data_IF_016166042185
#
_entry.id   IF_016166042185
#
_cell.length_a   1.000
_cell.length_b   1.000
_cell.length_c   1.000
_cell.angle_alpha   90.00
_cell.angle_beta   90.00
_cell.angle_gamma   90.00
#
_symmetry.space_group_name_H-M   'P 1'
#
loop_
_entity.id
_entity.type
_entity.pdbx_description
1 polymer ?
#
# COMPACT_ATOMS: atom_id res chain seq x y z
N UNK A 1 -7.26 35.36 -8.65
CA UNK A 1 -7.91 34.13 -8.85
C UNK A 1 -7.01 32.79 -8.59
N UNK A 2 -7.77 32.12 -8.08
CA UNK A 2 -7.07 30.87 -7.58
C UNK A 2 -6.35 29.92 -8.62
N UNK A 3 -4.73 29.43 -8.90
CA UNK A 3 -4.93 28.92 -9.91
C UNK A 3 -5.48 27.75 -10.51
N UNK A 4 -6.14 27.61 -11.94
CA UNK A 4 -6.88 26.41 -12.35
C UNK A 4 -5.48 25.35 -12.51
N UNK A 5 -5.93 24.07 -11.44
CA UNK A 5 -5.29 23.48 -11.38
C UNK A 5 -5.66 22.22 -12.18
N UNK A 6 -4.88 21.85 -13.38
CA UNK A 6 -5.01 20.59 -13.93
C UNK A 6 -4.71 19.10 -13.18
N UNK A 7 -5.53 18.35 -13.53
CA UNK A 7 -5.63 17.22 -12.45
C UNK A 7 -5.86 15.88 -13.14
N UNK A 8 -4.89 15.23 -12.72
CA UNK A 8 -4.48 14.10 -13.89
C UNK A 8 -5.62 13.17 -12.69
N UNK A 9 -6.74 12.49 -13.95
CA UNK A 9 -7.67 11.73 -13.04
C UNK A 9 -7.37 10.22 -12.76
N UNK A 10 -8.23 9.50 -11.70
CA UNK A 10 -7.43 7.91 -11.84
C UNK A 10 -8.34 7.13 -12.98
N UNK A 11 -7.78 6.11 -13.42
CA UNK A 11 -7.46 5.81 -14.25
C UNK A 11 -7.37 3.87 -14.75
N UNK A 12 -8.06 3.40 -15.25
CA UNK A 12 -7.94 2.06 -14.75
C UNK A 12 -8.18 1.47 -13.64
N UNK A 13 -7.85 -0.19 -13.53
CA UNK A 13 -7.93 -0.82 -12.30
C UNK A 13 -9.16 -1.49 -12.20
N UNK A 14 -9.59 -1.80 -13.42
CA UNK A 14 -10.98 -2.57 -13.28
C UNK A 14 -11.07 -3.58 -13.07
N UNK A 15 -10.24 -4.70 -12.93
CA UNK A 15 -9.81 -5.62 -12.33
C UNK A 15 -9.62 -5.89 -11.34
N UNK A 16 -8.66 -5.28 -10.23
CA UNK A 16 -8.23 -4.77 -8.94
C UNK A 16 -9.48 -4.89 -8.17
N UNK A 17 -10.24 -3.93 -8.27
CA UNK A 17 -11.45 -2.88 -8.37
C UNK A 17 -12.24 -4.47 -8.23
N UNK A 18 -12.51 -4.81 -9.01
CA UNK A 18 -13.66 -5.81 -9.19
C UNK A 18 -13.34 -7.06 -8.11
N UNK A 19 -12.42 -7.48 -8.17
CA UNK A 19 -11.88 -8.10 -7.27
C UNK A 19 -11.60 -7.83 -5.54
N UNK A 20 -11.28 -7.23 -5.70
CA UNK A 20 -11.69 -6.35 -3.57
C UNK A 20 -13.89 -6.03 -3.65
N UNK A 21 -14.06 -5.88 -4.77
CA UNK A 21 -15.79 -5.49 -4.51
C UNK A 21 -16.23 -6.98 -4.15
N UNK A 22 -15.85 -7.73 -5.41
CA UNK A 22 -16.17 -9.19 -4.99
C UNK A 22 -16.12 -9.75 -3.60
N UNK A 23 -14.59 -9.34 -3.03
CA UNK A 23 -14.72 -9.83 -1.40
C UNK A 23 -15.06 -9.19 -0.68
N UNK A 24 -15.75 -8.08 -0.32
CA UNK A 24 -17.03 -6.99 -0.13
C UNK A 24 -18.18 -7.23 -0.24
N UNK A 25 -18.50 -7.95 -1.26
CA UNK A 25 -20.14 -8.59 -1.34
C UNK A 25 -20.16 -10.07 -0.27
N UNK A 26 -18.99 -10.76 -0.01
CA UNK A 26 -19.02 -12.11 0.49
C UNK A 26 -18.61 -11.89 2.01
N UNK A 27 -19.09 -12.76 3.03
CA UNK A 27 -18.81 -13.08 4.42
C UNK A 27 -17.49 -12.82 4.66
N UNK A 28 -16.71 -11.78 5.16
CA UNK A 28 -15.49 -11.54 5.80
C UNK A 28 -14.67 -13.16 5.78
N UNK A 29 -13.51 -13.77 5.61
CA UNK A 29 -13.01 -14.99 5.78
C UNK A 29 -11.60 -14.68 5.49
N UNK A 30 -10.99 -13.97 5.33
CA UNK A 30 -9.34 -13.48 5.04
C UNK A 30 -8.90 -12.00 5.53
N UNK A 31 -7.66 -12.20 5.53
CA UNK A 31 -6.85 -10.63 5.32
C UNK A 31 -6.63 -10.57 4.10
N UNK A 32 -6.85 -9.71 3.98
CA UNK A 32 -6.49 -9.17 2.42
C UNK A 32 -5.65 -8.36 1.73
N UNK A 33 -3.99 -8.87 1.99
CA UNK A 33 -2.45 -8.13 1.54
C UNK A 33 -2.73 -7.74 0.14
N UNK A 34 -3.03 -5.95 -0.13
CA UNK A 34 -2.38 -5.40 -1.08
C UNK A 34 -1.14 -5.24 -1.01
N UNK A 35 -0.73 -6.03 -1.90
CA UNK A 35 0.87 -5.13 -2.33
C UNK A 35 1.16 -5.20 -3.27
N UNK A 36 2.78 -4.42 -3.87
CA UNK A 36 2.94 -4.49 -4.61
C UNK A 36 4.16 -3.12 -5.27
N UNK A 37 4.88 -2.85 -5.96
CA UNK A 37 5.73 -2.02 -6.00
C UNK A 37 5.55 -0.77 -5.50
N UNK A 38 6.47 0.33 -5.06
CA UNK A 38 6.33 1.63 -4.77
C UNK A 38 5.75 1.90 -6.34
N UNK A 39 4.96 3.37 -5.86
CA UNK A 39 4.41 4.30 -6.83
C UNK A 39 3.59 3.05 -8.24
N UNK A 40 3.07 2.31 -7.46
CA UNK A 40 1.97 1.42 -8.40
C UNK A 40 0.58 1.88 -8.32
N UNK A 41 0.25 2.80 -7.29
CA UNK A 41 -1.09 2.93 -7.16
C UNK A 41 -2.10 2.54 -6.54
N UNK A 42 -1.40 1.42 -5.15
CA UNK A 42 -1.96 0.77 -4.37
C UNK A 42 -3.07 1.89 -3.46
N UNK A 43 -2.57 2.84 -2.99
CA UNK A 43 -3.30 4.02 -2.08
C UNK A 43 -4.68 4.62 -3.21
N UNK A 44 -4.61 5.10 -4.50
CA UNK A 44 -5.32 5.41 -4.94
C UNK A 44 -6.09 4.57 -5.84
N UNK A 45 -6.08 3.36 -5.82
CA UNK A 45 -6.79 2.47 -6.39
C UNK A 45 -8.14 2.29 -4.97
N UNK A 46 -7.59 2.15 -3.89
CA UNK A 46 -7.97 2.15 -2.33
C UNK A 46 -8.84 3.19 -2.01
N UNK A 47 -8.53 4.50 -2.72
CA UNK A 47 -9.04 5.93 -2.28
C UNK A 47 -10.22 5.52 -3.44
N UNK A 48 -9.85 5.61 -4.59
CA UNK A 48 -10.96 5.30 -5.38
C UNK A 48 -12.15 4.43 -5.13
N UNK A 49 -12.02 3.27 -4.54
CA UNK A 49 -12.74 2.25 -4.50
C UNK A 49 -13.75 3.06 -3.53
N UNK A 50 -13.15 3.16 -2.24
CA UNK A 50 -13.61 3.79 -0.89
C UNK A 50 -14.55 5.00 -1.24
N UNK A 51 -14.29 5.71 -2.40
CA UNK A 51 -15.12 6.54 -2.61
C UNK A 51 -16.46 6.39 -3.46
N UNK A 52 -16.28 5.21 -4.31
CA UNK A 52 -17.19 4.70 -4.69
C UNK A 52 -18.20 3.78 -3.92
N UNK A 53 -17.96 3.39 -2.92
CA UNK A 53 -18.86 2.16 -2.28
C UNK A 53 -20.11 2.53 -1.55
N UNK A 54 -21.08 1.94 -1.74
CA UNK A 54 -22.69 2.17 -1.37
C UNK A 54 -22.44 2.43 -0.07
N UNK A 55 -23.47 3.35 0.49
CA UNK A 55 -23.46 3.68 1.62
C UNK A 55 -23.65 2.38 2.67
N UNK A 56 -24.18 1.57 2.46
CA UNK A 56 -23.91 -0.26 3.47
C UNK A 56 -22.69 -0.34 4.19
N UNK A 57 -21.56 0.70 3.53
CA UNK A 57 -19.81 0.17 3.96
C UNK A 57 -20.31 1.38 4.88
N UNK A 58 -19.14 1.25 6.20
CA UNK A 58 -18.41 1.82 6.75
C UNK A 58 -17.16 1.70 6.73
N UNK A 59 -16.40 2.49 6.61
CA UNK A 59 -14.43 2.56 6.20
C UNK A 59 -13.75 3.13 7.06
N UNK A 60 -12.95 2.42 7.87
CA UNK A 60 -12.01 3.03 8.66
C UNK A 60 -10.77 2.39 8.10
N UNK A 61 -10.22 3.77 7.79
CA UNK A 61 -8.67 4.08 6.77
C UNK A 61 -7.50 4.51 7.99
N UNK A 62 -6.71 3.82 8.49
CA UNK A 62 -5.79 4.04 9.33
C UNK A 62 -4.54 3.84 8.25
N UNK A 63 -3.76 5.34 8.30
CA UNK A 63 -2.30 5.68 7.20
C UNK A 63 -1.47 5.59 8.51
N UNK A 64 -0.76 4.63 8.39
CA UNK A 64 0.66 4.63 8.92
C UNK A 64 1.54 5.41 8.68
N UNK A 65 1.43 5.82 7.14
CA UNK A 65 2.69 6.68 6.76
C UNK A 65 2.99 7.62 7.63
N UNK A 66 4.23 8.18 7.84
CA UNK A 66 4.84 9.27 8.22
C UNK A 66 4.24 9.62 9.89
N UNK A 67 3.55 8.36 10.62
CA UNK A 67 3.46 8.48 11.84
C UNK A 67 5.15 7.74 12.23
N UNK A 68 5.23 8.61 13.83
CA UNK A 68 6.29 7.66 14.30
C UNK A 68 5.68 6.45 15.63
N UNK A 69 5.72 5.22 15.09
CA UNK A 69 4.83 4.47 16.00
C UNK A 69 6.37 3.78 16.49
N UNK A 70 6.92 4.18 18.08
CA UNK A 70 7.97 3.76 18.76
C UNK A 70 7.52 2.47 19.74
N UNK A 71 6.54 3.07 20.72
CA UNK A 71 5.77 2.04 21.20
C UNK A 71 4.32 2.10 21.23
N UNK A 72 3.94 0.96 22.32
CA UNK A 72 2.38 0.52 22.02
C UNK A 72 1.11 1.73 21.58
N UNK A 73 1.64 2.60 22.90
CA UNK A 73 0.79 3.99 22.98
C UNK A 73 0.67 4.33 21.91
N UNK A 74 1.96 4.86 21.15
CA UNK A 74 1.87 5.53 19.52
C UNK A 74 1.07 4.56 18.55
N UNK A 75 0.77 3.27 18.69
CA UNK A 75 0.01 2.80 17.69
C UNK A 75 -1.50 3.16 18.22
N UNK A 76 -1.43 2.57 19.07
CA UNK A 76 -2.96 3.02 19.91
C UNK A 76 -3.54 4.42 19.18
N UNK A 77 -2.51 5.47 19.35
CA UNK A 77 -3.05 6.77 19.20
C UNK A 77 -2.83 6.72 17.62
N UNK A 78 -2.52 6.35 16.94
CA UNK A 78 -2.98 6.27 15.26
C UNK A 78 -4.06 5.33 15.05
N UNK A 79 -4.29 4.43 15.74
CA UNK A 79 -5.46 3.67 15.10
C UNK A 79 -6.78 4.57 15.41
N UNK A 80 -6.78 5.31 16.90
CA UNK A 80 -7.69 6.33 17.25
C UNK A 80 -7.77 7.34 16.21
N UNK A 81 -8.95 8.36 16.26
CA UNK A 81 -9.02 9.48 15.98
C UNK A 81 -9.81 10.33 17.18
N UNK A 82 -9.52 10.98 17.80
CA UNK A 82 -9.80 12.07 19.09
C UNK A 82 -11.03 12.64 18.29
N UNK A 83 -12.53 12.59 18.61
CA UNK A 83 -13.64 13.67 18.42
C UNK A 83 -13.86 14.99 19.23
N UNK A 84 -13.15 15.87 18.65
CA UNK A 84 -13.38 16.93 19.89
C UNK A 84 -14.58 18.04 20.10
N UNK A 85 -15.26 17.72 21.40
CA UNK A 85 -16.56 18.67 21.53
C UNK A 85 -17.49 17.77 20.97
N UNK A 86 -18.47 17.16 21.40
CA UNK A 86 -19.83 17.59 21.54
C UNK A 86 -20.62 15.95 21.19
N UNK A 87 -20.32 15.36 20.93
CA UNK A 87 -20.96 13.98 20.27
C UNK A 87 -21.16 12.94 21.29
N UNK A 88 -20.08 12.50 22.38
CA UNK A 88 -20.21 11.64 23.13
C UNK A 88 -21.06 11.55 24.71
N UNK A 89 -21.79 12.59 24.63
CA UNK A 89 -22.67 12.96 25.35
C UNK A 89 -23.47 11.63 26.10
N UNK A 90 -23.46 11.01 24.78
CA UNK A 90 -24.13 9.50 25.04
C UNK A 90 -23.01 8.14 24.52
N UNK A 91 -22.83 7.45 25.05
CA UNK A 91 -22.10 6.13 24.70
C UNK A 91 -23.00 4.88 24.16
N UNK A 92 -24.36 5.82 24.11
CA UNK A 92 -25.66 5.17 23.45
C UNK A 92 -25.80 6.00 22.14
N UNK A 93 -24.82 6.91 21.88
CA UNK A 93 -25.48 7.52 20.68
C UNK A 93 -24.42 7.35 19.67
N UNK A 94 -22.68 6.95 19.78
CA UNK A 94 -22.28 6.86 18.16
C UNK A 94 -23.23 5.94 17.20
N UNK A 95 -24.03 4.93 18.00
CA UNK A 95 -25.03 4.09 17.13
C UNK A 95 -26.11 5.12 16.59
N UNK A 96 -26.98 6.25 17.12
CA UNK A 96 -27.72 6.95 16.90
C UNK A 96 -27.12 7.93 15.53
N UNK A 97 -26.23 8.47 15.95
CA UNK A 97 -25.52 9.63 14.75
C UNK A 97 -25.05 8.57 13.92
N UNK A 98 -24.47 7.62 13.43
CA UNK A 98 -24.51 6.59 12.46
C UNK A 98 -25.82 6.23 11.75
N UNK A 99 -26.86 6.12 12.74
CA UNK A 99 -28.20 5.67 12.55
C UNK A 99 -28.89 7.01 11.69
N UNK A 100 -28.24 7.98 12.63
CA UNK A 100 -28.93 9.30 11.61
C UNK A 100 -28.48 9.57 10.87
N UNK A 101 -27.17 9.94 10.51
CA UNK A 101 -26.83 10.30 9.24
C UNK A 101 -27.30 8.88 8.02
N UNK A 102 -27.54 7.67 9.08
CA UNK A 102 -27.84 7.23 7.81
C UNK A 102 -29.39 6.46 7.45
N UNK A 103 -30.30 7.85 7.74
CA UNK A 103 -31.61 8.17 7.17
C UNK A 103 -32.14 9.47 6.72
N UNK A 104 -31.10 9.97 6.68
CA UNK A 104 -30.86 11.56 5.80
C UNK A 104 -30.74 10.97 4.31
N UNK A 105 -31.49 10.64 3.28
CA UNK A 105 -31.37 10.53 2.16
C UNK A 105 -30.63 12.02 1.83
N UNK A 106 -29.62 11.92 1.26
CA UNK A 106 -29.18 12.97 0.73
C UNK A 106 -27.61 13.21 0.66
N UNK A 107 -26.62 13.37 1.93
CA UNK A 107 -25.34 13.70 2.17
C UNK A 107 -25.02 11.64 1.71
N UNK A 108 -23.72 12.31 0.90
CA UNK A 108 -23.18 11.31 0.74
C UNK A 108 -21.70 11.36 1.88
N UNK A 109 -22.05 10.98 2.64
CA UNK A 109 -21.52 11.06 3.93
C UNK A 109 -20.73 10.31 4.07
N UNK A 110 -19.73 10.08 3.04
CA UNK A 110 -18.35 8.68 3.78
C UNK A 110 -17.98 8.76 4.75
N UNK A 111 -18.15 7.70 5.59
CA UNK A 111 -17.83 7.90 7.25
C UNK A 111 -16.28 7.08 6.34
N UNK A 112 -15.18 8.09 5.86
CA UNK A 112 -13.76 7.54 5.84
C UNK A 112 -13.43 8.37 6.96
N UNK A 113 -13.30 7.40 8.24
CA UNK A 113 -12.58 8.09 9.57
C UNK A 113 -10.87 8.02 9.02
N UNK A 114 -10.02 8.70 9.21
CA UNK A 114 -8.80 8.77 9.46
C UNK A 114 -8.10 8.36 10.85
N UNK A 115 -8.73 6.74 11.23
CA UNK A 115 -8.54 6.34 12.62
C UNK A 115 -9.88 5.95 13.07
N UNK A 116 -10.14 5.38 14.03
CA UNK A 116 -11.38 4.85 14.67
C UNK A 116 -11.88 5.95 15.29
N UNK A 117 -13.33 6.37 15.69
CA UNK A 117 -13.85 7.05 16.68
C UNK A 117 -13.42 6.53 17.95
N UNK A 118 -13.16 7.65 18.82
CA UNK A 118 -12.94 7.48 19.98
C UNK A 118 -13.22 8.46 20.79
N UNK A 119 -13.77 8.61 22.12
CA UNK A 119 -14.35 9.43 22.99
C UNK A 119 -13.03 10.08 24.11
N UNK A 120 -12.62 10.82 24.18
CA UNK A 120 -11.31 11.66 24.75
C UNK A 120 -11.16 10.59 25.77
N UNK A 121 -11.91 10.38 27.08
CA UNK A 121 -11.94 10.39 28.20
C UNK A 121 -12.01 8.32 27.66
N UNK A 122 -12.27 8.05 26.97
CA UNK A 122 -12.00 6.34 26.76
C UNK A 122 -10.58 6.30 26.25
N UNK A 123 -10.18 7.04 25.02
CA UNK A 123 -8.99 6.94 24.83
C UNK A 123 -7.98 7.14 25.75
N UNK A 124 -8.11 7.56 27.36
CA UNK A 124 -7.13 8.10 28.31
C UNK A 124 -7.52 6.74 29.17
N UNK A 125 -7.92 6.07 28.79
CA UNK A 125 -8.07 4.66 29.87
C UNK A 125 -7.76 3.80 29.29
N UNK A 126 -7.52 3.68 27.63
CA UNK A 126 -6.47 2.69 27.38
C UNK A 126 -5.30 3.09 27.58
N UNK A 127 -4.83 4.19 27.27
CA UNK A 127 -3.51 4.66 27.59
C UNK A 127 -2.51 4.31 29.16
N UNK A 128 -3.53 4.29 30.06
CA UNK A 128 -3.87 3.94 31.34
C UNK A 128 -3.49 2.11 32.07
N UNK A 129 -4.41 1.35 30.89
CA UNK A 129 -4.45 0.26 31.32
C UNK A 129 -2.83 -0.04 30.50
N UNK A 130 -2.66 -1.59 31.46
CA UNK A 130 -1.27 -2.01 31.14
C UNK A 130 -1.63 -3.41 30.05
N UNK A 131 -2.50 -3.60 29.43
CA UNK A 131 -2.75 -4.58 28.84
C UNK A 131 -3.24 -4.78 28.24
N UNK A 132 -2.97 -5.27 26.47
CA UNK A 132 -3.35 -5.15 25.17
C UNK A 132 -4.37 -5.49 24.89
N UNK A 133 -5.69 -6.48 25.92
CA UNK A 133 -6.89 -7.16 25.43
C UNK A 133 -7.81 -6.05 25.59
N UNK A 134 -7.67 -4.93 26.07
CA UNK A 134 -8.85 -4.47 26.85
C UNK A 134 -9.24 -3.47 25.49
N UNK A 135 -7.99 -2.73 24.27
CA UNK A 135 -8.15 -2.20 23.14
C UNK A 135 -9.20 -3.13 22.12
N UNK A 136 -8.52 -4.50 22.02
CA UNK A 136 -8.79 -5.29 21.04
C UNK A 136 -10.45 -5.98 21.18
N UNK A 137 -10.68 -6.11 22.88
CA UNK A 137 -12.41 -6.43 23.38
C UNK A 137 -12.90 -5.26 22.60
N UNK A 138 -12.60 -3.72 23.52
CA UNK A 138 -13.49 -2.90 22.55
C UNK A 138 -13.84 -2.87 21.10
N UNK A 139 -12.65 -2.76 20.08
CA UNK A 139 -12.68 -2.67 19.10
C UNK A 139 -13.39 -4.23 18.70
N UNK A 140 -13.33 -5.37 18.94
CA UNK A 140 -14.25 -6.29 18.75
C UNK A 140 -15.63 -6.07 18.93
N UNK A 141 -16.13 -5.62 20.31
CA UNK A 141 -17.71 -5.11 20.53
C UNK A 141 -18.04 -4.00 19.35
N UNK A 142 -17.31 -3.31 19.34
CA UNK A 142 -17.31 -1.91 18.05
C UNK A 142 -17.85 -2.57 17.00
N UNK A 143 -17.01 -3.37 16.36
CA UNK A 143 -16.92 -3.64 14.48
C UNK A 143 -18.40 -4.80 14.87
N UNK A 144 -18.80 -5.19 16.05
CA UNK A 144 -19.98 -6.40 16.26
C UNK A 144 -20.90 -5.92 16.41
N UNK A 145 -21.26 -4.66 17.17
CA UNK A 145 -22.09 -3.52 16.79
C UNK A 145 -22.50 -3.13 15.56
N UNK A 146 -21.20 -2.51 14.57
CA UNK A 146 -21.94 -1.55 13.19
C UNK A 146 -22.09 -2.75 12.43
N UNK A 147 -21.56 -4.25 12.52
CA UNK A 147 -22.22 -5.38 11.64
C UNK A 147 -23.55 -5.60 11.75
N UNK A 148 -24.30 -5.35 12.64
CA UNK A 148 -25.73 -5.55 12.89
C UNK A 148 -26.30 -4.86 12.27
N UNK A 149 -26.00 -3.15 11.18
CA UNK A 149 -26.44 -2.62 10.34
C UNK A 149 -25.66 -2.38 9.11
N UNK A 150 -24.51 -2.18 9.36
CA UNK A 150 -23.70 -1.90 8.23
C UNK A 150 -22.01 -3.48 8.06
N UNK A 151 -21.87 -3.39 6.76
CA UNK A 151 -20.52 -3.93 6.55
C UNK A 151 -19.62 -2.78 6.73
N UNK A 152 -18.87 -3.32 7.89
CA UNK A 152 -17.59 -2.35 7.94
C UNK A 152 -15.84 -2.98 7.66
N UNK A 153 -15.43 -1.95 7.00
CA UNK A 153 -14.20 -2.44 6.34
C UNK A 153 -13.06 -1.57 6.88
N UNK A 154 -12.01 -2.14 7.43
CA UNK A 154 -10.64 -1.83 8.31
C UNK A 154 -9.60 -1.57 7.13
N UNK A 155 -9.19 -0.43 6.82
CA UNK A 155 -7.99 -0.48 6.11
C UNK A 155 -6.40 -0.19 6.89
N UNK A 156 -5.78 -0.78 6.62
CA UNK A 156 -4.39 -0.45 7.32
C UNK A 156 -3.09 0.11 6.17
N UNK A 157 -2.65 0.92 6.23
CA UNK A 157 -2.02 1.46 4.78
C UNK A 157 -0.37 1.92 5.37
N UNK A 158 0.14 1.20 4.98
CA UNK A 158 1.80 1.03 5.64
C UNK A 158 1.91 0.31 6.67
N UNK A 159 1.19 -1.00 6.81
CA UNK A 159 1.62 -1.71 7.52
C UNK A 159 3.02 -1.96 8.37
N UNK A 160 4.06 -2.09 7.13
CA UNK A 160 5.43 -2.59 7.53
C UNK A 160 5.44 -1.28 8.42
N UNK A 161 5.39 -0.47 8.79
CA UNK A 161 5.55 0.58 10.10
C UNK A 161 5.73 -0.23 11.35
N UNK A 162 4.63 -0.90 11.37
CA UNK A 162 4.85 -1.64 12.93
C UNK A 162 5.61 -2.98 12.78
N UNK A 163 5.93 -3.58 12.10
CA UNK A 163 6.77 -4.85 12.03
C UNK A 163 7.32 -5.22 12.67
N UNK A 164 8.48 -4.22 13.47
CA UNK A 164 9.27 -4.55 13.70
C UNK A 164 9.22 -3.94 15.42
N UNK A 165 7.98 -3.67 15.87
CA UNK A 165 7.67 -3.54 17.01
C UNK A 165 7.14 -4.51 18.20
N UNK A 166 8.01 -4.63 19.10
CA UNK A 166 8.41 -5.81 20.16
C UNK A 166 7.50 -5.27 21.65
N UNK A 167 6.14 -5.80 21.72
CA UNK A 167 5.19 -5.42 22.80
C UNK A 167 5.05 -6.77 23.40
N UNK A 168 5.28 -7.56 23.91
CA UNK A 168 5.49 -8.55 25.17
C UNK A 168 5.38 -9.58 24.37
N UNK A 169 5.92 -9.98 23.13
CA UNK A 169 6.30 -10.27 21.51
C UNK A 169 6.02 -9.57 20.71
N UNK A 170 6.25 -10.14 19.41
CA UNK A 170 5.90 -8.61 18.24
C UNK A 170 4.54 -9.15 17.68
N UNK A 171 4.13 -7.13 17.91
CA UNK A 171 2.57 -6.31 17.74
C UNK A 171 1.87 -6.96 16.53
N UNK A 172 3.02 -7.58 15.97
CA UNK A 172 2.38 -7.62 14.57
C UNK A 172 1.58 -8.95 14.41
N UNK A 173 2.12 -9.83 15.32
CA UNK A 173 1.02 -11.48 15.64
C UNK A 173 0.10 -11.15 16.46
N UNK A 174 0.07 -10.13 17.52
CA UNK A 174 -1.02 -9.78 18.03
C UNK A 174 -2.31 -9.04 17.18
N UNK A 175 -1.60 -8.33 16.32
CA UNK A 175 -2.42 -7.71 15.49
C UNK A 175 -3.55 -8.68 14.21
N UNK A 176 -2.47 -9.25 13.82
CA UNK A 176 -2.90 -10.98 12.63
C UNK A 176 -3.82 -11.44 13.20
N UNK A 177 -3.88 -11.96 14.53
CA UNK A 177 -4.86 -12.37 15.89
C UNK A 177 -6.04 -12.12 15.43
N UNK A 178 -5.78 -10.77 15.66
CA UNK A 178 -7.30 -9.86 16.16
C UNK A 178 -8.01 -9.53 14.80
N UNK A 179 -6.92 -9.51 13.57
CA UNK A 179 -7.51 -9.30 12.46
C UNK A 179 -8.15 -11.13 11.92
N UNK A 180 -7.45 -12.09 12.37
CA UNK A 180 -8.37 -13.45 12.06
C UNK A 180 -9.56 -13.20 12.96
N UNK A 181 -9.71 -13.17 14.36
CA UNK A 181 -10.95 -12.92 15.36
C UNK A 181 -12.06 -12.19 14.41
N UNK A 182 -11.65 -10.57 13.85
CA UNK A 182 -13.00 -10.27 13.23
C UNK A 182 -13.06 -10.96 11.69
N UNK A 183 -12.20 -11.62 11.39
CA UNK A 183 -12.50 -11.75 9.67
C UNK A 183 -13.33 -13.34 9.77
N UNK A 184 -12.41 -14.16 10.09
CA UNK A 184 -12.67 -15.91 10.01
C UNK A 184 -13.25 -16.42 11.31
N UNK A 185 -13.25 -15.73 12.77
CA UNK A 185 -13.93 -16.37 13.56
C UNK A 185 -15.33 -15.57 13.93
N UNK A 186 -15.72 -14.30 14.08
CA UNK A 186 -16.98 -13.71 13.47
C UNK A 186 -17.45 -12.88 12.33
N UNK A 187 -16.67 -12.98 11.18
CA UNK A 187 -17.48 -12.55 10.20
C UNK A 187 -18.13 -11.66 10.29
N UNK A 188 -17.13 -10.43 10.71
CA UNK A 188 -17.68 -9.18 11.37
C UNK A 188 -17.40 -7.94 10.39
N UNK A 189 -16.26 -7.84 9.75
CA UNK A 189 -15.47 -6.96 9.63
C UNK A 189 -14.21 -7.49 8.62
N UNK A 190 -14.49 -7.03 7.02
CA UNK A 190 -13.38 -6.68 5.95
C UNK A 190 -11.87 -6.56 6.58
N UNK A 191 -10.93 -6.59 6.24
CA UNK A 191 -9.60 -6.08 7.04
C UNK A 191 -8.55 -6.22 5.20
N UNK A 192 -8.31 -5.21 5.11
CA UNK A 192 -6.99 -4.85 4.09
C UNK A 192 -6.17 -4.06 4.40
N UNK A 193 -4.53 -5.09 4.25
CA UNK A 193 -3.51 -3.93 4.57
C UNK A 193 -2.70 -3.56 3.10
N UNK A 194 -2.31 -2.44 3.09
CA UNK A 194 -1.32 -2.37 1.98
C UNK A 194 -0.27 -2.09 2.41
N UNK A 195 0.75 -2.47 1.38
CA UNK A 195 2.06 -1.95 2.07
C UNK A 195 3.09 -1.96 0.20
N UNK A 196 4.04 -1.49 0.32
CA UNK A 196 5.14 -1.30 -0.96
C UNK A 196 6.21 -2.43 -0.48
N UNK A 197 6.09 -2.66 0.81
CA UNK A 197 7.47 -3.46 1.26
C UNK A 197 7.44 -5.01 0.84
N UNK A 198 8.39 -5.10 -0.23
CA UNK A 198 8.15 -6.46 -0.41
C UNK A 198 8.45 -7.80 0.27
N UNK A 199 9.78 -7.18 1.06
CA UNK A 199 10.58 -7.98 2.11
C UNK A 199 9.39 -8.34 3.49
N UNK A 200 8.31 -7.97 3.69
CA UNK A 200 7.72 -7.12 5.16
C UNK A 200 6.47 -8.41 4.33
N UNK A 201 6.29 -7.98 3.10
CA UNK A 201 5.24 -9.16 2.63
C UNK A 201 5.66 -10.64 2.58
N UNK A 202 7.37 -10.46 2.06
CA UNK A 202 7.43 -12.26 1.93
C UNK A 202 7.78 -12.72 2.94
N UNK A 203 8.09 -11.93 4.36
CA UNK A 203 7.80 -12.59 5.58
C UNK A 203 6.17 -12.83 6.25
N UNK A 204 5.29 -11.93 6.00
CA UNK A 204 4.11 -12.10 5.90
C UNK A 204 3.71 -13.31 5.22
N UNK A 205 3.88 -13.53 4.08
CA UNK A 205 3.69 -14.80 3.23
C UNK A 205 4.46 -16.25 3.49
N UNK A 206 5.27 -15.93 4.28
CA UNK A 206 5.99 -17.45 4.88
C UNK A 206 5.32 -17.78 6.64
N UNK A 207 4.86 -16.75 6.66
CA UNK A 207 4.28 -17.08 8.86
C UNK A 207 2.90 -17.75 8.19
N UNK A 208 2.98 -19.44 9.08
CA UNK A 208 2.42 -20.53 8.94
C UNK A 208 1.07 -19.88 9.80
N UNK A 209 1.17 -19.20 11.11
CA UNK A 209 -0.32 -18.84 11.15
C UNK A 209 -1.44 -18.11 10.31
N UNK A 210 -1.02 -17.62 9.55
CA UNK A 210 -1.67 -16.37 7.99
C UNK A 210 -2.21 -17.73 7.22
N UNK A 211 -1.74 -19.31 7.34
CA UNK A 211 -2.08 -20.29 5.92
C UNK A 211 -3.29 -20.09 6.36
N UNK A 212 -3.89 -20.03 4.70
CA UNK A 212 -5.37 -20.46 4.61
C UNK A 212 -6.41 -19.28 5.52
N UNK A 213 -5.75 -18.09 5.71
CA UNK A 213 -6.26 -17.43 6.47
C UNK A 213 -5.72 -15.70 6.07
N UNK A 214 -5.17 -15.87 5.02
CA UNK A 214 -4.58 -14.49 4.15
C UNK A 214 -5.26 -14.82 2.73
N UNK A 215 -4.82 -13.45 2.28
CA UNK A 215 -5.11 -13.24 1.00
C UNK A 215 -4.42 -12.45 0.24
N UNK A 216 -3.51 -12.77 -0.86
CA UNK A 216 -2.83 -11.29 -1.28
C UNK A 216 -3.07 -10.92 -2.77
N UNK A 217 -3.15 -9.70 -3.31
CA UNK A 217 -3.53 -9.25 -4.19
C UNK A 217 -2.59 -8.15 -4.50
N UNK A 218 -1.70 -8.51 -5.74
CA UNK A 218 -0.79 -7.67 -6.36
C UNK A 218 -1.51 -6.46 -7.34
N UNK A 219 -1.03 -5.31 -6.95
CA UNK A 219 -1.67 -4.02 -7.84
C UNK A 219 0.05 -3.64 -8.15
N UNK A 220 0.10 -4.01 -9.69
CA UNK A 220 1.39 -3.84 -10.58
C UNK A 220 1.48 -2.60 -11.15
N UNK A 221 2.23 -2.42 -11.77
CA UNK A 221 2.58 -1.58 -13.07
C UNK A 221 1.49 -1.85 -14.02
N UNK A 222 1.02 -0.83 -14.93
CA UNK A 222 0.29 -1.18 -15.75
C UNK A 222 0.50 -2.36 -16.74
N UNK A 223 0.10 -2.64 -17.61
CA UNK A 223 0.18 -3.26 -18.67
C UNK A 223 0.52 -2.40 -20.16
N UNK A 224 1.10 -3.26 -20.97
CA UNK A 224 1.29 -2.14 -22.24
C UNK A 224 -0.57 -1.58 -23.15
N UNK A 225 -1.63 -2.38 -22.80
CA UNK A 225 -2.62 -1.61 -23.87
C UNK A 225 -2.79 -0.36 -22.58
N UNK A 226 -3.23 -0.73 -21.13
CA UNK A 226 -3.43 0.39 -20.01
C UNK A 226 -2.68 1.26 -20.42
N UNK A 227 -1.58 1.19 -20.46
CA UNK A 227 -0.38 2.24 -20.76
C UNK A 227 -0.82 3.11 -22.01
N UNK A 228 -1.32 2.50 -23.04
CA UNK A 228 -1.48 3.37 -24.32
C UNK A 228 -2.46 3.88 -24.46
N UNK A 229 -3.66 3.38 -23.64
CA UNK A 229 -5.16 4.22 -22.98
C UNK A 229 -4.90 5.12 -22.53
N UNK A 230 -4.06 5.04 -21.11
CA UNK A 230 -4.02 6.20 -20.55
C UNK A 230 -2.95 7.57 -21.29
N UNK A 231 -2.06 7.38 -22.15
CA UNK A 231 -1.02 8.08 -22.98
C UNK A 231 -2.10 8.55 -23.79
N UNK A 232 -2.75 8.07 -24.96
CA UNK A 232 -4.10 8.48 -25.70
C UNK A 232 -4.92 9.80 -25.18
N UNK A 233 -5.37 9.07 -23.87
CA UNK A 233 -6.65 9.90 -23.25
C UNK A 233 -5.65 11.41 -22.93
N UNK A 234 -4.45 11.47 -22.74
CA UNK A 234 -3.86 12.37 -22.50
C UNK A 234 -2.97 13.67 -24.18
N UNK A 235 -3.87 12.95 -24.92
CA UNK A 235 -3.30 12.92 -26.43
C UNK A 235 -1.90 13.03 -26.73
N UNK A 236 -1.02 12.24 -26.21
CA UNK A 236 0.40 12.30 -26.01
C UNK A 236 0.72 11.92 -27.76
N UNK A 237 1.88 12.06 -28.13
CA UNK A 237 1.80 11.64 -29.47
C UNK A 237 2.66 10.29 -30.17
N UNK A 238 2.04 9.59 -30.88
CA UNK A 238 2.43 7.99 -30.80
C UNK A 238 4.29 8.14 -30.96
N UNK A 239 5.43 8.56 -31.50
CA UNK A 239 6.00 9.15 -30.74
C UNK A 239 7.03 8.76 -29.56
N UNK A 240 6.49 10.25 -28.95
CA UNK A 240 6.90 9.75 -27.44
C UNK A 240 5.95 8.72 -26.79
N UNK A 241 5.07 8.28 -26.99
CA UNK A 241 4.42 7.31 -26.30
C UNK A 241 5.50 6.07 -26.50
N UNK A 242 5.58 5.33 -27.60
CA UNK A 242 6.97 4.60 -27.54
C UNK A 242 8.29 4.77 -26.72
N UNK A 243 8.33 6.32 -26.56
CA UNK A 243 9.71 6.58 -26.10
C UNK A 243 9.02 5.80 -24.37
N UNK A 244 7.96 6.64 -24.04
CA UNK A 244 7.48 6.41 -22.54
C UNK A 244 7.18 5.04 -22.43
N UNK A 245 6.31 4.36 -23.47
CA UNK A 245 6.46 2.90 -22.67
C UNK A 245 7.90 2.23 -22.97
N UNK A 246 8.95 2.28 -23.80
CA UNK A 246 10.15 2.12 -23.54
C UNK A 246 10.88 1.95 -22.41
N UNK A 247 10.88 3.04 -21.98
CA UNK A 247 11.75 3.75 -20.64
C UNK A 247 11.12 3.53 -19.24
N UNK A 248 9.81 3.85 -19.34
CA UNK A 248 8.37 4.08 -18.33
C UNK A 248 8.10 2.52 -17.57
N UNK A 249 7.43 1.97 -19.20
CA UNK A 249 6.69 1.14 -18.96
C UNK A 249 5.04 1.54 -18.90
N UNK A 250 4.57 0.51 -17.93
CA UNK A 250 3.52 1.32 -17.36
C UNK A 250 3.29 2.06 -15.85
N UNK A 251 4.53 2.57 -15.30
CA UNK A 251 4.52 3.24 -14.03
C UNK A 251 3.54 3.75 -14.02
N UNK A 252 3.14 3.94 -12.57
CA UNK A 252 1.94 5.11 -12.81
C UNK A 252 2.36 6.64 -11.85
N UNK A 253 3.29 6.71 -11.67
CA UNK A 253 4.31 7.46 -11.15
C UNK A 253 4.81 8.76 -12.22
N UNK A 254 5.33 7.60 -12.75
CA UNK A 254 6.02 8.31 -14.31
C UNK A 254 5.07 8.57 -15.16
N UNK A 255 4.36 7.60 -15.73
CA UNK A 255 3.05 8.20 -16.09
C UNK A 255 2.72 9.55 -16.24
N UNK A 256 2.27 9.75 -15.11
CA UNK A 256 1.40 11.09 -14.57
C UNK A 256 2.32 12.30 -14.40
N UNK A 257 4.18 11.73 -14.29
CA UNK A 257 5.13 12.86 -14.17
C UNK A 257 5.52 13.14 -15.39
N UNK A 258 5.38 12.49 -16.47
CA UNK A 258 4.98 12.81 -18.72
C UNK A 258 3.52 13.93 -18.52
N UNK A 259 2.37 13.57 -18.15
CA UNK A 259 1.11 14.16 -18.11
C UNK A 259 1.58 15.07 -17.50
N UNK A 260 2.20 15.72 -16.63
CA UNK A 260 2.49 17.03 -16.24
C UNK A 260 3.57 17.62 -16.86
N UNK A 261 4.37 16.74 -16.89
CA UNK A 261 5.80 17.38 -17.97
C UNK A 261 5.02 18.33 -19.75
N UNK A 262 4.07 17.42 -19.92
CA UNK A 262 3.17 18.12 -21.02
C UNK A 262 2.62 19.11 -20.81
N UNK A 263 1.59 19.34 -19.77
CA UNK A 263 0.96 20.41 -19.23
C UNK A 263 1.84 21.27 -18.61
N UNK A 264 3.04 21.87 -18.22
CA UNK A 264 4.01 22.71 -18.57
C UNK A 264 4.70 22.92 -19.59
N UNK A 265 4.11 22.38 -20.86
CA UNK A 265 5.25 22.59 -21.66
C UNK A 265 6.51 22.04 -22.12
N UNK A 266 7.22 21.61 -21.40
CA UNK A 266 8.06 20.31 -21.30
C UNK A 266 8.28 19.65 -22.39
N UNK A 267 9.73 19.49 -22.31
CA UNK A 267 9.96 18.61 -23.46
C UNK A 267 10.32 17.00 -22.92
N UNK A 268 9.14 16.10 -23.67
CA UNK A 268 8.93 14.75 -22.98
C UNK A 268 10.42 14.00 -22.46
N UNK A 269 11.09 13.94 -23.86
CA UNK A 269 12.58 12.98 -24.22
C UNK A 269 13.64 13.66 -23.24
N UNK A 270 13.87 14.87 -23.21
CA UNK A 270 14.51 15.56 -21.78
C UNK A 270 14.05 14.93 -20.71
N UNK A 271 12.89 14.77 -20.40
CA UNK A 271 12.54 14.54 -18.96
C UNK A 271 12.93 13.21 -18.82
N UNK A 272 12.83 12.23 -19.59
CA UNK A 272 12.74 10.62 -19.76
C UNK A 272 14.37 10.66 -19.45
N UNK A 273 15.45 11.20 -20.00
CA UNK A 273 16.37 10.98 -19.77
C UNK A 273 17.01 11.90 -18.69
N UNK A 274 16.59 12.57 -18.06
CA UNK A 274 16.91 13.34 -16.92
C UNK A 274 16.36 11.78 -15.65
N UNK A 275 15.49 11.56 -15.67
CA UNK A 275 15.23 10.32 -15.18
C UNK A 275 15.93 9.44 -14.73
N UNK A 276 16.12 9.03 -15.87
CA UNK A 276 17.20 7.63 -16.11
C UNK A 276 18.60 8.16 -15.87
N UNK A 277 18.89 9.03 -15.77
CA UNK A 277 20.37 9.58 -15.44
C UNK A 277 20.37 9.75 -13.85
N UNK A 278 19.36 10.25 -13.54
CA UNK A 278 19.31 10.16 -11.93
C UNK A 278 19.12 8.78 -11.62
N UNK A 279 18.48 8.15 -12.31
CA UNK A 279 18.07 7.00 -11.68
C UNK A 279 19.37 5.58 -11.48
N UNK A 280 20.07 5.88 -12.99
CA UNK A 280 21.37 5.36 -12.88
C UNK A 280 21.98 5.70 -11.87
N UNK A 281 22.53 6.67 -11.78
CA UNK A 281 23.61 7.61 -10.49
C UNK A 281 23.55 6.96 -9.35
N UNK A 282 22.24 6.72 -8.87
CA UNK A 282 21.89 6.31 -7.47
C UNK A 282 21.94 5.05 -7.40
N UNK A 283 21.66 4.37 -8.43
CA UNK A 283 22.32 2.86 -8.32
C UNK A 283 23.59 2.65 -8.59
N UNK A 284 24.19 3.29 -9.73
CA UNK A 284 26.18 3.39 -9.51
C UNK A 284 26.35 3.55 -8.02
N UNK A 285 25.99 4.81 -7.42
CA UNK A 285 26.71 5.10 -5.95
C UNK A 285 26.37 3.26 -5.09
N UNK A 286 25.44 3.53 -5.14
CA UNK A 286 25.25 1.85 -4.10
C UNK A 286 26.07 1.09 -4.42
N UNK A 287 26.10 0.69 -5.68
CA UNK A 287 26.75 -0.82 -6.28
C UNK A 287 28.44 0.01 -6.23
N UNK A 288 28.66 0.84 -6.23
CA UNK A 288 29.97 1.10 -6.80
C UNK A 288 30.96 1.54 -5.29
N UNK A 289 29.92 2.14 -4.01
CA UNK A 289 30.32 2.00 -2.67
C UNK A 289 30.53 1.27 -2.07
N UNK A 290 29.31 -0.33 -2.68
CA UNK A 290 29.55 -1.48 -2.25
C UNK A 290 30.82 -1.87 -2.80
N UNK A 291 31.68 -1.51 -3.69
CA UNK A 291 32.66 -2.41 -4.82
C UNK A 291 34.08 -1.89 -3.95
N UNK A 292 34.08 -0.49 -2.77
CA UNK A 292 34.89 0.00 -2.17
C UNK A 292 34.91 -0.22 -0.72
N UNK A 293 34.00 -0.22 -0.62
CA UNK A 293 33.50 -1.04 0.93
C UNK A 293 33.16 -2.22 1.54
N UNK A 294 33.27 -3.22 0.52
CA UNK A 294 32.39 -4.62 0.79
C UNK A 294 32.44 -5.57 -0.41
N UNK A 295 33.34 -6.16 -0.49
CA UNK A 295 33.32 -6.62 -1.89
C UNK A 295 32.34 -7.66 -1.43
N UNK A 296 32.36 -8.41 -0.84
CA UNK A 296 31.22 -9.56 -0.75
C UNK A 296 29.83 -9.42 -0.91
N UNK A 297 29.28 -8.28 -0.31
CA UNK A 297 28.02 -7.69 -0.71
C UNK A 297 28.46 -7.44 -1.69
N UNK A 298 29.11 -7.03 -2.55
CA UNK A 298 29.34 -6.20 -3.73
C UNK A 298 29.28 -7.52 -4.42
N UNK A 299 29.79 -8.15 -4.98
CA UNK A 299 29.88 -9.74 -5.81
C UNK A 299 28.29 -10.47 -5.64
N UNK A 300 28.01 -10.32 -4.16
CA UNK A 300 27.14 -11.29 -4.42
C UNK A 300 25.55 -9.99 -4.64
N UNK A 301 25.75 -8.88 -4.81
CA UNK A 301 24.58 -8.01 -5.13
C UNK A 301 24.59 -8.12 -6.72
N UNK A 302 25.51 -7.79 -7.38
CA UNK A 302 26.18 -7.82 -8.67
C UNK A 302 25.55 -9.03 -9.33
N UNK A 303 25.74 -10.58 -8.86
CA UNK A 303 25.65 -11.52 -8.87
C UNK A 303 24.17 -11.76 -9.07
N UNK A 304 23.17 -11.39 -8.06
CA UNK A 304 21.84 -11.21 -8.61
C UNK A 304 21.36 -10.14 -9.81
N UNK A 305 21.71 -8.88 -9.66
CA UNK A 305 21.47 -7.92 -11.04
C UNK A 305 21.91 -8.44 -12.41
N UNK A 306 22.83 -9.32 -12.61
CA UNK A 306 23.29 -10.34 -13.75
C UNK A 306 22.17 -10.70 -14.29
N UNK A 307 21.60 -11.41 -13.50
CA UNK A 307 20.12 -12.09 -13.56
C UNK A 307 19.38 -11.54 -14.67
N UNK A 308 19.12 -10.00 -14.79
CA UNK A 308 18.27 -8.97 -15.20
C UNK A 308 18.98 -9.01 -16.68
N UNK A 309 19.86 -9.10 -16.85
CA UNK A 309 21.02 -9.07 -18.13
C UNK A 309 19.76 -9.06 -19.76
N UNK A 310 19.58 -10.52 -20.00
CA UNK A 310 18.18 -10.58 -20.75
C UNK A 310 17.01 -11.11 -20.15
N UNK A 311 16.93 -11.16 -18.62
CA UNK A 311 15.70 -11.30 -18.65
C UNK A 311 14.89 -10.00 -18.03
N UNK A 312 13.55 -9.62 -17.98
CA UNK A 312 12.75 -8.79 -16.76
C UNK A 312 12.62 -9.30 -15.23
N UNK A 313 12.70 -10.30 -15.34
CA UNK A 313 12.26 -11.45 -13.84
C UNK A 313 13.16 -12.63 -14.01
N UNK A 314 13.31 -13.18 -12.80
CA UNK A 314 13.82 -14.66 -12.66
C UNK A 314 13.37 -15.58 -11.38
N UNK A 315 12.95 -16.30 -11.20
CA UNK A 315 12.39 -17.29 -10.15
C UNK A 315 13.30 -17.35 -9.31
N UNK A 316 13.52 -17.44 -7.87
CA UNK A 316 13.69 -17.77 -6.35
C UNK A 316 13.32 -18.75 -5.59
N UNK A 317 14.55 -18.78 -5.21
CA UNK A 317 14.41 -20.12 -3.81
C UNK A 317 14.28 -19.69 -2.64
N UNK A 318 15.02 -18.67 -2.31
CA UNK A 318 15.41 -17.77 -0.72
C UNK A 318 15.69 -16.04 -1.33
N UNK A 319 15.18 -15.38 -0.32
CA UNK A 319 15.76 -14.13 -0.46
C UNK A 319 16.99 -14.11 0.49
N UNK A 320 18.18 -14.07 -0.03
CA UNK A 320 19.75 -14.00 0.29
C UNK A 320 19.29 -12.23 0.53
N UNK A 321 20.64 -12.08 1.67
CA UNK A 321 21.34 -10.92 2.69
C UNK A 321 21.01 -9.61 0.85
N UNK A 322 21.67 -10.42 -0.18
CA UNK A 322 21.92 -9.62 -1.14
C UNK A 322 20.91 -9.03 -1.66
N UNK A 323 19.69 -9.90 -2.15
CA UNK A 323 18.28 -9.94 -2.74
C UNK A 323 17.89 -8.62 -1.37
N UNK A 324 17.67 -9.09 -0.43
CA UNK A 324 17.20 -8.29 0.92
C UNK A 324 17.51 -6.68 0.75
N UNK A 325 18.67 -6.47 0.38
CA UNK A 325 19.69 -5.26 0.22
C UNK A 325 19.09 -4.26 -0.43
N UNK A 326 19.14 -4.99 -2.39
CA UNK A 326 18.60 -4.44 -3.20
C UNK A 326 17.29 -4.20 -3.21
N UNK A 327 16.48 -5.23 -2.56
CA UNK A 327 14.73 -4.14 -2.41
C UNK A 327 14.80 -3.35 -1.28
N UNK A 328 15.76 -3.47 -0.09
CA UNK A 328 15.98 -2.37 0.55
C UNK A 328 16.49 -1.27 0.40
N UNK A 329 17.07 -1.09 -0.93
CA UNK A 329 17.37 0.12 -1.98
C UNK A 329 16.66 0.52 -3.03
N UNK A 330 15.53 -0.19 -3.25
CA UNK A 330 14.34 -0.08 -3.88
C UNK A 330 14.55 -0.32 -5.22
N UNK A 331 15.68 -1.07 -5.86
CA UNK A 331 16.23 -1.17 -6.92
C UNK A 331 15.67 -2.53 -7.20
N UNK A 332 15.31 -3.63 -6.71
CA UNK A 332 14.02 -4.77 -7.28
C UNK A 332 12.82 -5.07 -5.94
N UNK A 333 12.49 -5.57 -6.62
CA UNK A 333 10.97 -6.47 -5.67
C UNK A 333 10.89 -7.76 -6.04
N UNK A 334 10.82 -8.26 -4.53
CA UNK A 334 10.28 -9.62 -4.53
C UNK A 334 8.83 -10.17 -4.77
N UNK A 335 8.48 -10.44 -5.71
CA UNK A 335 6.87 -10.87 -5.66
C UNK A 335 6.41 -12.21 -5.23
N UNK A 336 6.38 -12.49 -4.07
CA UNK A 336 5.82 -13.40 -3.36
C UNK A 336 5.06 -14.29 -3.89
N UNK A 337 3.83 -13.66 -4.45
CA UNK A 337 2.60 -14.35 -5.08
C UNK A 337 3.40 -15.19 -6.36
N UNK A 338 3.45 -14.86 -7.12
CA UNK A 338 4.54 -15.43 -8.25
C UNK A 338 5.82 -16.44 -8.13
N UNK A 339 6.81 -16.01 -6.51
CA UNK A 339 8.06 -16.39 -6.70
C UNK A 339 8.86 -16.11 -7.37
N UNK A 340 8.88 -14.95 -8.14
CA UNK A 340 10.01 -14.46 -8.66
C UNK A 340 10.27 -12.71 -7.96
N UNK A 341 11.28 -12.52 -8.68
CA UNK A 341 11.60 -10.89 -8.66
C UNK A 341 11.92 -10.55 -9.87
N UNK A 342 11.72 -9.10 -9.85
CA UNK A 342 11.71 -8.14 -11.02
C UNK A 342 12.48 -6.69 -10.68
N UNK A 343 12.74 -5.78 -11.24
CA UNK A 343 13.05 -4.79 -11.28
C UNK A 343 12.06 -4.22 -10.67
N UNK A 344 12.27 -2.90 -9.55
CA UNK A 344 11.20 -2.36 -9.04
C UNK A 344 10.41 -1.32 -10.07
N UNK A 345 11.31 -1.03 -11.03
CA UNK A 345 10.38 -0.26 -12.89
C UNK A 345 11.41 -0.56 -13.71
N UNK A 346 10.55 0.01 -15.13
CA UNK A 346 11.39 -0.65 -16.16
C UNK A 346 12.25 0.62 -16.38
N UNK A 347 12.52 1.64 -15.74
CA UNK A 347 13.93 2.43 -15.50
C UNK A 347 15.14 1.93 -14.35
N UNK A 348 14.39 1.46 -13.70
CA UNK A 348 15.34 0.44 -12.94
C UNK A 348 16.45 -0.92 -14.00
N UNK A 349 15.71 -1.46 -14.27
CA UNK A 349 15.91 -2.38 -15.48
C UNK A 349 17.16 -1.51 -15.92
N UNK A 350 16.33 -0.83 -16.92
CA UNK A 350 17.26 -0.33 -18.01
C UNK A 350 19.03 0.07 -17.13
N UNK A 351 18.88 0.96 -16.03
CA UNK A 351 19.86 1.06 -15.21
C UNK A 351 20.91 0.31 -15.43
N UNK A 352 20.51 -0.65 -14.26
CA UNK A 352 20.93 -2.14 -14.32
C UNK A 352 21.71 -2.78 -15.75
N UNK A 353 20.76 -2.73 -16.70
CA UNK A 353 21.68 -3.29 -17.66
C UNK A 353 22.91 -2.21 -18.30
N UNK A 354 22.65 -1.35 -18.19
CA UNK A 354 23.79 -0.31 -18.42
C UNK A 354 24.76 0.00 -17.78
N UNK A 355 24.64 -0.21 -15.79
CA UNK A 355 25.65 -0.78 -15.44
C UNK A 355 26.43 -1.84 -15.28
N UNK A 356 25.88 -3.06 -15.30
CA UNK A 356 26.48 -3.97 -16.25
C UNK A 356 27.14 -4.44 -17.43
N UNK A 357 27.81 -3.12 -18.08
CA UNK A 357 28.25 -3.11 -18.82
C UNK A 357 29.52 -1.91 -18.89
N UNK A 358 29.93 -1.51 -17.68
CA UNK A 358 30.68 -0.85 -17.29
C UNK A 358 31.29 -1.58 -16.12
N UNK A 359 30.57 -2.74 -15.23
CA UNK A 359 31.32 -3.39 -14.28
C UNK A 359 31.77 -4.52 -14.92
#
# INVERSE_FOLDING_TARGET
MKPKIKRIEFFDREKEKKEILNMLETEPQLINFIHGPINSGKTALMTNLIENLPDNYVVFYINLRGKSVVKYGDFIRVLFTIEEKGLLKKIKNIFTWILKHVTSAGEKTLYKYAGIPVDKGLLETFFKEKSNEDVFNYLEAYFKNISKHKTPVLIIDELQVIGDLEINGKLIYKLFNFFIRLTKELHICHVFTLSSDSLFIENVYNEAMLEGRANYILVDDFDEETTSKFLEKYNIIEKEQELVKKYFAGKPIYLADIINTKFTGKDIKKAIEKNLKIRKGQIEEIVYTLKDEDEEMFKGCTSVLEKFKDKDNFDYLNVTKYVRFLVGKNIIFVNCAEKNIKAQSRINLIAIREILKEI
#
